data_IF_265867403089
#
_entry.id   IF_265867403089
#
_cell.length_a   1.000
_cell.length_b   1.000
_cell.length_c   1.000
_cell.angle_alpha   90.00
_cell.angle_beta   90.00
_cell.angle_gamma   90.00
#
_symmetry.space_group_name_H-M   'P 1'
#
loop_
_entity.id
_entity.type
_entity.pdbx_description
1 polymer ?
#
# COMPACT_ATOMS: atom_id res chain seq x y z
N UNK A 1 -8.65 18.26 -3.66
CA UNK A 1 -9.23 17.51 -5.06
C UNK A 1 -8.28 16.42 -5.28
N UNK A 2 -8.50 15.09 -5.46
CA UNK A 2 -7.65 14.03 -5.11
C UNK A 2 -6.79 14.16 -6.18
N UNK A 3 -5.37 13.25 -5.59
CA UNK A 3 -4.74 13.46 -6.73
C UNK A 3 -3.98 12.37 -7.19
N UNK A 4 -3.11 12.07 -8.69
CA UNK A 4 -2.83 10.57 -8.81
C UNK A 4 -1.84 10.05 -7.90
N UNK A 5 -2.11 8.75 -7.75
CA UNK A 5 -1.41 7.51 -6.38
C UNK A 5 -2.73 7.53 -4.77
N UNK A 6 -3.28 8.64 -4.69
CA UNK A 6 -3.93 8.64 -3.75
C UNK A 6 -4.91 7.44 -3.04
N UNK A 7 -4.55 7.09 -2.25
CA UNK A 7 -5.85 6.31 -1.58
C UNK A 7 -6.89 6.56 -1.05
N UNK A 8 -8.24 5.91 -1.23
CA UNK A 8 -8.96 6.41 -0.57
C UNK A 8 -9.86 5.46 -0.19
N UNK A 9 -10.41 5.21 1.49
CA UNK A 9 -11.45 4.45 1.86
C UNK A 9 -12.90 4.89 1.70
N UNK A 10 -14.08 3.57 1.67
CA UNK A 10 -15.15 4.10 2.11
C UNK A 10 -14.92 3.49 3.95
N UNK A 11 -15.40 4.22 4.78
CA UNK A 11 -15.43 3.31 6.06
C UNK A 11 -16.93 2.93 7.07
N UNK A 12 -17.47 2.89 5.71
CA UNK A 12 -18.66 2.22 5.85
C UNK A 12 -19.20 0.75 5.06
N UNK A 13 -18.30 0.96 3.70
CA UNK A 13 -18.56 -0.34 3.00
C UNK A 13 -16.98 -1.20 2.89
N UNK A 14 -16.23 -0.28 3.05
CA UNK A 14 -15.25 -1.08 3.29
C UNK A 14 -14.50 -1.36 1.82
N UNK A 15 -15.08 -0.59 0.74
CA UNK A 15 -14.50 0.05 -0.76
C UNK A 15 -13.28 0.16 -0.45
N UNK A 16 -11.96 0.24 -1.42
CA UNK A 16 -10.53 1.24 -1.13
C UNK A 16 -10.65 1.35 -2.71
N UNK A 17 -10.20 2.51 -2.76
CA UNK A 17 -9.84 2.89 -4.31
C UNK A 17 -8.62 3.99 -4.44
N UNK A 18 -7.58 3.52 -5.35
CA UNK A 18 -6.54 4.58 -5.91
C UNK A 18 -7.13 5.16 -6.93
N UNK A 19 -7.16 6.60 -7.05
CA UNK A 19 -6.66 7.41 -8.21
C UNK A 19 -5.83 7.26 -9.42
N UNK A 20 -6.38 6.95 -10.06
CA UNK A 20 -5.48 6.51 -11.15
C UNK A 20 -5.59 7.98 -12.55
N UNK A 21 -6.53 9.02 -12.14
CA UNK A 21 -6.87 10.24 -13.14
C UNK A 21 -7.49 11.21 -12.10
N UNK A 22 -6.75 12.36 -12.57
CA UNK A 22 -7.10 13.28 -11.19
C UNK A 22 -8.52 13.95 -12.13
N UNK A 23 -9.15 14.53 -10.89
CA UNK A 23 -10.67 15.22 -11.20
C UNK A 23 -10.57 16.29 -10.08
N UNK A 24 -11.91 17.13 -10.44
CA UNK A 24 -12.27 18.16 -9.00
C UNK A 24 -13.31 17.60 -8.49
N UNK A 25 -13.88 16.27 -8.98
CA UNK A 25 -14.95 15.94 -7.62
C UNK A 25 -14.25 15.05 -6.57
N UNK A 26 -15.34 15.51 -5.50
CA UNK A 26 -14.90 14.61 -4.40
C UNK A 26 -15.34 12.97 -4.48
N UNK A 27 -14.72 12.46 -4.36
CA UNK A 27 -15.19 10.57 -4.05
C UNK A 27 -16.05 10.54 -2.75
N UNK A 28 -16.98 10.16 -3.36
CA UNK A 28 -18.04 9.72 -2.30
C UNK A 28 -18.68 8.50 -2.15
N UNK A 29 -18.81 7.57 -1.55
CA UNK A 29 -19.49 6.09 -1.12
C UNK A 29 -20.78 5.88 0.14
N UNK A 30 -21.28 5.05 -0.50
CA UNK A 30 -22.33 5.31 1.00
C UNK A 30 -22.50 6.45 1.37
N UNK A 31 -22.85 7.40 0.69
CA UNK A 31 -24.12 8.69 1.08
C UNK A 31 -22.64 9.92 1.65
N UNK A 32 -21.49 9.25 2.14
CA UNK A 32 -20.58 10.36 2.68
C UNK A 32 -19.18 10.58 1.94
N UNK A 33 -18.16 11.40 2.05
CA UNK A 33 -16.76 11.48 1.61
C UNK A 33 -16.11 10.26 2.16
N UNK A 34 -15.22 9.65 0.85
CA UNK A 34 -13.97 8.51 1.19
C UNK A 34 -13.18 9.13 2.30
N UNK A 35 -12.56 8.35 3.18
CA UNK A 35 -11.47 9.23 3.80
C UNK A 35 -10.15 8.77 2.79
N UNK A 36 -9.26 9.74 2.87
CA UNK A 36 -8.08 9.62 2.12
C UNK A 36 -6.97 9.02 3.17
N UNK A 37 -6.74 8.12 3.01
CA UNK A 37 -5.93 7.35 3.78
C UNK A 37 -4.31 7.67 3.24
N UNK A 38 -3.25 8.39 4.17
CA UNK A 38 -2.22 8.92 3.96
C UNK A 38 -1.28 8.01 4.82
N UNK A 39 -0.15 8.04 3.93
CA UNK A 39 1.07 7.06 4.52
C UNK A 39 1.64 7.49 6.02
N UNK A 40 1.81 6.12 6.65
CA UNK A 40 2.18 6.54 7.83
C UNK A 40 2.05 7.51 9.09
N UNK A 41 0.43 7.55 8.94
CA UNK A 41 -0.19 8.25 9.77
C UNK A 41 -0.82 7.72 11.22
N UNK A 42 -0.85 6.27 11.16
CA UNK A 42 -1.62 5.45 12.18
C UNK A 42 -0.20 5.04 12.91
N UNK A 43 -0.88 5.41 14.32
CA UNK A 43 -0.22 5.14 15.23
C UNK A 43 -0.06 3.69 15.40
N UNK A 44 1.26 2.43 14.62
CA UNK A 44 1.07 1.91 15.20
C UNK A 44 2.64 1.12 15.09
N UNK A 45 3.00 0.00 15.57
CA UNK A 45 4.75 -0.47 15.67
C UNK A 45 5.47 0.15 13.65
N UNK A 46 6.16 0.64 13.70
CA UNK A 46 7.06 1.14 12.23
C UNK A 46 7.63 -0.26 11.87
N UNK A 47 8.20 -0.87 12.69
CA UNK A 47 9.64 -2.19 12.44
C UNK A 47 8.29 -3.31 11.56
N UNK A 48 7.02 -2.84 12.19
CA UNK A 48 6.29 -4.16 11.20
C UNK A 48 5.39 -3.72 10.41
N UNK A 49 5.25 -2.16 9.73
CA UNK A 49 4.17 -1.81 8.77
C UNK A 49 5.54 -1.14 7.78
N UNK A 50 6.53 -0.03 8.00
CA UNK A 50 7.21 0.14 7.23
C UNK A 50 7.87 -0.63 6.03
N UNK A 51 7.59 -0.49 4.47
CA UNK A 51 8.11 -1.08 4.13
C UNK A 51 9.78 -1.21 4.07
N UNK A 52 10.33 -2.76 3.76
CA UNK A 52 11.83 -2.63 3.92
C UNK A 52 12.29 -2.88 2.10
N UNK A 53 13.00 -2.50 1.57
CA UNK A 53 13.28 -2.65 0.68
C UNK A 53 14.88 -3.24 0.03
N UNK A 54 14.99 -4.20 -0.93
CA UNK A 54 15.85 -4.78 -0.89
C UNK A 54 16.12 -5.01 -2.62
N UNK A 55 17.17 -4.47 -3.12
CA UNK A 55 17.87 -4.42 -4.18
C UNK A 55 17.77 -5.57 -4.62
N UNK A 56 17.34 -6.45 -5.82
CA UNK A 56 17.98 -7.52 -6.73
C UNK A 56 18.57 -7.33 -7.85
N UNK A 57 18.91 -8.38 -8.59
CA UNK A 57 19.63 -8.25 -9.59
C UNK A 57 18.88 -7.85 -10.59
N UNK A 58 17.62 -8.15 -10.71
CA UNK A 58 16.49 -8.43 -11.43
C UNK A 58 15.26 -6.90 -11.49
N UNK A 59 15.32 -6.65 -9.90
CA UNK A 59 14.25 -5.55 -9.68
C UNK A 59 14.60 -5.44 -8.06
N UNK A 60 13.65 -5.58 -7.56
CA UNK A 60 13.14 -5.00 -6.29
C UNK A 60 12.38 -6.15 -5.41
N UNK A 61 13.22 -6.69 -4.41
CA UNK A 61 12.12 -7.41 -2.90
C UNK A 61 11.54 -6.47 -1.97
N UNK A 62 10.39 -6.42 -1.60
CA UNK A 62 9.55 -5.37 -0.65
C UNK A 62 9.26 -6.47 0.46
N UNK A 63 9.50 -5.88 2.08
CA UNK A 63 9.52 -6.72 3.02
C UNK A 63 8.66 -6.03 3.62
N UNK A 64 7.43 -6.66 4.61
CA UNK A 64 6.61 -5.38 5.33
C UNK A 64 6.82 -6.41 6.45
N UNK A 65 7.16 -5.67 8.06
CA UNK A 65 8.53 -4.51 7.66
C UNK A 65 9.81 -5.09 8.40
N UNK A 66 10.86 -4.21 8.74
CA UNK A 66 11.96 -5.15 9.71
C UNK A 66 11.49 -6.11 9.92
N UNK A 67 10.43 -6.25 11.34
CA UNK A 67 9.88 -7.22 12.00
C UNK A 67 8.79 -7.95 11.18
N UNK A 68 8.78 -9.23 10.84
CA UNK A 68 7.25 -9.83 10.10
C UNK A 68 6.16 -9.10 10.42
N UNK A 69 5.19 -8.56 9.41
CA UNK A 69 3.87 -8.52 9.82
C UNK A 69 3.45 -9.50 10.13
N UNK A 70 2.33 -9.91 10.81
CA UNK A 70 1.14 -10.50 10.93
C UNK A 70 0.16 -10.76 9.25
N UNK A 71 0.30 -12.66 8.90
CA UNK A 71 -0.69 -12.60 7.77
C UNK A 71 -1.79 -13.46 8.20
N UNK A 72 -2.62 -13.06 9.01
CA UNK A 72 -3.67 -13.79 9.78
C UNK A 72 -4.86 -13.22 9.38
N UNK A 73 -6.01 -13.91 8.53
CA UNK A 73 -7.05 -14.40 8.21
C UNK A 73 -7.95 -12.52 8.51
N UNK A 74 -7.59 -12.26 9.78
CA UNK A 74 -8.19 -10.88 10.41
C UNK A 74 -7.15 -9.55 10.49
N UNK A 75 -5.92 -10.08 10.22
CA UNK A 75 -4.51 -9.00 10.05
C UNK A 75 -3.80 -9.32 9.37
N UNK A 76 -3.67 -8.92 8.18
CA UNK A 76 -2.84 -9.25 7.20
C UNK A 76 -2.41 -7.99 6.41
N UNK A 77 -1.33 -7.49 5.55
CA UNK A 77 -0.76 -7.13 4.49
C UNK A 77 -1.83 -7.56 3.15
N UNK A 78 -2.81 -6.24 2.98
CA UNK A 78 -3.97 -6.78 1.65
C UNK A 78 -2.86 -6.13 0.06
N UNK A 79 -1.78 -5.59 0.10
CA UNK A 79 -1.10 -5.30 -0.98
C UNK A 79 0.31 -4.74 -0.40
N UNK A 80 1.08 -5.18 -1.53
CA UNK A 80 2.60 -3.97 -1.46
C UNK A 80 2.35 -3.76 -2.80
N UNK A 81 3.20 -2.20 -3.21
CA UNK A 81 3.12 -1.34 -4.23
C UNK A 81 4.38 -0.53 -4.43
N UNK A 82 5.27 -0.85 -5.96
CA UNK A 82 6.23 -0.42 -5.97
C UNK A 82 5.76 1.27 -6.75
N UNK A 83 6.83 1.90 -6.94
CA UNK A 83 6.29 3.09 -7.86
C UNK A 83 7.66 3.50 -8.46
N UNK A 84 8.04 3.79 -9.28
CA UNK A 84 9.17 4.44 -9.69
C UNK A 84 9.07 4.77 -11.59
N UNK A 85 9.83 5.92 -12.02
CA UNK A 85 9.54 6.13 -13.35
C UNK A 85 8.53 6.20 -14.01
N UNK A 86 7.25 7.08 -13.42
CA UNK A 86 6.33 7.07 -13.95
C UNK A 86 5.49 5.61 -13.62
N UNK A 87 5.64 4.25 -13.39
CA UNK A 87 5.53 3.31 -13.36
C UNK A 87 4.77 2.79 -12.00
N UNK A 88 3.71 1.69 -12.18
CA UNK A 88 3.20 1.55 -10.98
C UNK A 88 3.08 -0.10 -10.84
N UNK A 89 3.62 -1.22 -9.92
CA UNK A 89 3.51 -2.53 -9.63
C UNK A 89 2.75 -2.94 -8.78
N UNK A 90 1.46 -3.45 -8.46
CA UNK A 90 1.06 -3.61 -7.09
C UNK A 90 0.83 -5.61 -7.19
N UNK A 91 1.18 -6.26 -6.13
CA UNK A 91 0.83 -7.53 -6.11
C UNK A 91 0.31 -7.70 -4.60
N UNK A 92 -1.00 -8.32 -5.07
CA UNK A 92 -2.03 -8.30 -3.68
C UNK A 92 -1.95 -9.66 -3.25
N UNK A 93 -1.55 -9.72 -1.73
CA UNK A 93 -1.65 -10.89 -0.81
C UNK A 93 -2.30 -10.96 0.03
N UNK A 94 -2.53 -12.45 0.62
CA UNK A 94 -3.38 -13.46 0.90
C UNK A 94 -3.15 -13.69 2.32
N UNK A 95 -3.93 -14.11 3.55
CA UNK A 95 -3.71 -14.23 4.48
C UNK A 95 -2.88 -16.05 4.64
N UNK A 96 -1.41 -15.96 5.55
CA UNK A 96 -0.91 -17.33 5.52
C UNK A 96 0.34 -17.54 3.82
N UNK A 97 0.43 -16.23 3.61
CA UNK A 97 1.43 -15.79 2.91
C UNK A 97 2.67 -14.79 3.50
N UNK A 98 3.68 -15.09 2.93
CA UNK A 98 4.75 -14.46 3.71
C UNK A 98 4.88 -12.78 3.28
N UNK A 99 4.62 -11.96 4.53
CA UNK A 99 4.44 -10.01 3.68
C UNK A 99 5.42 -9.76 2.51
N UNK A 100 5.66 -10.00 1.88
CA UNK A 100 6.75 -9.37 1.22
C UNK A 100 6.35 -9.97 -0.42
N UNK A 101 7.08 -9.12 -1.91
CA UNK A 101 6.78 -9.21 -2.95
C UNK A 101 7.98 -8.84 -3.91
N UNK A 102 8.16 -9.67 -5.15
CA UNK A 102 8.83 -9.26 -5.94
C UNK A 102 9.06 -8.81 -6.92
N UNK A 103 9.45 -7.73 -7.53
CA UNK A 103 9.20 -6.73 -8.60
C UNK A 103 10.23 -6.57 -9.83
N UNK A 104 10.12 -7.05 -10.53
CA UNK A 104 11.19 -7.02 -11.52
C UNK A 104 11.30 -5.61 -12.46
N UNK A 105 11.41 -4.46 -12.11
CA UNK A 105 11.12 -3.22 -12.18
C UNK A 105 12.61 -2.56 -12.68
N UNK A 106 12.77 -2.33 -13.40
CA UNK A 106 14.17 -1.02 -13.80
C UNK A 106 13.77 -0.03 -13.47
N UNK A 107 14.36 0.29 -12.13
CA UNK A 107 14.41 1.71 -11.86
C UNK A 107 16.14 1.39 -10.68
N UNK A 108 16.49 2.85 -10.57
CA UNK A 108 17.83 3.07 -9.91
C UNK A 108 17.35 3.26 -8.30
N UNK A 109 15.90 3.31 -7.97
CA UNK A 109 15.44 3.54 -6.74
C UNK A 109 13.53 3.50 -6.88
N UNK A 110 13.02 2.82 -6.11
CA UNK A 110 11.82 2.95 -5.98
C UNK A 110 11.06 3.79 -4.36
N UNK A 111 9.80 3.92 -4.82
CA UNK A 111 9.31 4.12 -3.55
C UNK A 111 8.31 2.93 -3.16
N UNK A 112 8.31 2.28 -2.42
CA UNK A 112 7.68 1.04 -1.61
C UNK A 112 6.42 1.87 -0.89
N UNK A 113 5.38 1.06 -1.35
CA UNK A 113 3.98 1.26 -0.32
C UNK A 113 3.72 -0.10 0.01
N UNK A 114 2.69 -0.46 1.60
CA UNK A 114 1.95 -1.16 1.39
C UNK A 114 0.26 -0.55 2.13
N UNK A 115 -0.38 -1.90 1.80
CA UNK A 115 -1.48 -1.69 3.10
C UNK A 115 -2.24 -2.58 4.20
N UNK A 116 -2.00 -2.56 4.88
CA UNK A 116 -2.49 -3.25 6.37
C UNK A 116 -4.14 -3.12 7.00
N UNK A 117 -4.63 -4.10 6.45
CA UNK A 117 -5.98 -4.25 6.72
C UNK A 117 -6.80 -3.33 7.96
N UNK A 118 -5.97 -3.40 9.14
CA UNK A 118 -5.83 -2.66 10.39
C UNK A 118 -5.25 -1.42 10.23
N UNK A 119 -4.22 -1.33 10.04
CA UNK A 119 -3.29 -0.48 10.79
C UNK A 119 -2.75 0.38 9.68
N UNK A 120 -3.98 0.21 7.92
CA UNK A 120 -3.47 1.66 7.04
C UNK A 120 -2.75 1.39 6.08
N UNK A 121 -2.57 2.55 5.53
CA UNK A 121 -0.98 3.10 4.20
C UNK A 121 0.24 3.20 5.02
N UNK A 122 1.21 2.43 4.68
CA UNK A 122 2.75 3.00 5.02
C UNK A 122 3.37 2.91 3.83
N UNK A 123 4.74 3.47 3.80
CA UNK A 123 5.60 3.58 3.02
C UNK A 123 7.22 3.87 3.12
N UNK A 124 7.72 3.90 2.88
CA UNK A 124 9.68 3.75 2.76
C UNK A 124 10.04 4.39 1.35
#
# INVERSE_FOLDING_TARGET
MPKKLEIYKCEICGNIVEMVHEGKGELVCCGQPMKLFKENTVDAAKEKHVPVVEKTADGFTVKVGSVEHPMEEKHYIEWIEVIADGKTYREFLKPGQAPEAVFCIKADRIDAREYCNLHGLWKA
#
